data_IF_585057689540
#
_entry.id   IF_585057689540
#
_cell.length_a   1.000
_cell.length_b   1.000
_cell.length_c   1.000
_cell.angle_alpha   90.00
_cell.angle_beta   90.00
_cell.angle_gamma   90.00
#
_symmetry.space_group_name_H-M   'P 1'
#
loop_
_entity.id
_entity.type
_entity.pdbx_description
1 polymer ?
#
# COMPACT_ATOMS: atom_id res chain seq x y z
N UNK A 1 10.45 9.73 1.84
CA UNK A 1 10.42 8.47 0.54
C UNK A 1 9.28 8.04 1.28
N UNK A 2 8.38 7.82 -0.34
CA UNK A 2 6.97 7.57 -0.51
C UNK A 2 7.29 6.46 -0.36
N UNK A 3 6.05 5.47 0.58
CA UNK A 3 6.40 4.16 0.92
C UNK A 3 6.18 2.97 -0.40
N UNK A 4 6.55 1.80 -0.48
CA UNK A 4 6.25 0.66 -1.31
C UNK A 4 4.70 0.56 -1.42
N UNK A 5 3.89 1.22 -0.78
CA UNK A 5 2.67 0.31 -0.75
C UNK A 5 1.66 2.45 -1.44
N UNK A 6 2.64 3.13 -0.67
CA UNK A 6 2.05 4.47 -1.39
C UNK A 6 2.46 4.35 -3.07
N UNK A 7 3.50 4.00 -3.72
CA UNK A 7 4.12 3.78 -4.87
C UNK A 7 2.94 2.80 -5.90
N UNK A 8 2.65 1.57 -5.28
CA UNK A 8 1.62 0.71 -5.52
C UNK A 8 0.27 0.82 -5.95
N UNK A 9 -0.08 2.09 -4.64
CA UNK A 9 -1.52 2.29 -4.96
C UNK A 9 -1.78 3.57 -6.13
N UNK A 10 -0.27 4.30 -6.01
CA UNK A 10 -0.39 5.06 -7.48
C UNK A 10 -0.39 4.68 -8.72
N UNK A 11 0.38 3.28 -9.06
CA UNK A 11 0.50 2.91 -10.03
C UNK A 11 -0.41 2.43 -10.35
N UNK A 12 -1.14 1.61 -9.15
CA UNK A 12 -2.91 0.98 -9.76
C UNK A 12 -3.77 2.18 -9.99
N UNK A 13 -3.90 3.09 -9.34
CA UNK A 13 -4.38 4.31 -9.48
C UNK A 13 -4.45 4.65 -11.23
N UNK A 14 -3.37 4.85 -11.75
CA UNK A 14 -2.74 5.05 -12.90
C UNK A 14 -3.19 3.99 -14.10
N UNK A 15 -3.03 2.86 -13.74
CA UNK A 15 -3.21 1.51 -14.42
C UNK A 15 -5.11 1.63 -14.95
N UNK A 16 -5.98 1.84 -13.48
CA UNK A 16 -7.31 1.86 -13.88
C UNK A 16 -7.85 2.87 -14.56
N UNK A 17 -7.02 4.35 -14.72
CA UNK A 17 -7.75 5.44 -15.65
C UNK A 17 -7.11 5.32 -16.30
N UNK A 18 -6.60 4.26 -16.91
CA UNK A 18 -5.62 4.36 -18.28
C UNK A 18 -6.45 3.56 -19.32
N UNK A 19 -7.38 2.22 -18.38
CA UNK A 19 -7.79 0.93 -19.07
C UNK A 19 -7.03 0.02 -19.01
N UNK A 20 -5.49 -0.07 -18.20
CA UNK A 20 -4.19 -0.74 -18.63
C UNK A 20 -4.70 -2.01 -17.65
N UNK A 21 -4.78 -3.29 -18.60
CA UNK A 21 -5.11 -4.77 -18.20
C UNK A 21 -3.01 -4.79 -17.02
N UNK A 22 -3.67 -5.98 -16.42
CA UNK A 22 -2.65 -6.44 -15.26
C UNK A 22 -1.11 -7.10 -15.69
N UNK A 23 -1.81 -7.42 -17.35
CA UNK A 23 -0.89 -8.00 -17.91
C UNK A 23 0.31 -7.29 -18.59
N UNK A 24 -0.78 -6.20 -19.52
CA UNK A 24 0.33 -5.11 -20.30
C UNK A 24 1.04 -4.26 -19.42
N UNK A 25 0.48 -3.65 -17.87
CA UNK A 25 1.02 -3.36 -16.87
C UNK A 25 2.73 -4.07 -16.81
N UNK A 26 2.69 -5.33 -16.44
CA UNK A 26 3.88 -5.94 -16.23
C UNK A 26 4.76 -5.76 -17.54
N UNK A 27 4.15 -6.20 -18.85
CA UNK A 27 5.40 -6.01 -20.20
C UNK A 27 5.77 -4.83 -20.17
N UNK A 28 5.32 -3.55 -19.48
CA UNK A 28 6.09 -2.08 -19.87
C UNK A 28 6.47 -2.05 -18.00
N UNK A 29 6.57 -2.85 -16.83
CA UNK A 29 6.95 -2.40 -15.43
C UNK A 29 8.00 -1.83 -15.34
N UNK A 30 9.37 -2.42 -16.23
CA UNK A 30 10.64 -1.78 -16.36
C UNK A 30 11.08 -0.35 -16.19
N UNK A 31 9.46 0.52 -16.87
CA UNK A 31 9.40 1.99 -16.59
C UNK A 31 9.14 2.37 -15.38
N UNK A 32 8.92 1.74 -14.17
CA UNK A 32 8.25 2.16 -13.33
C UNK A 32 9.35 2.24 -12.12
N UNK A 33 10.78 1.56 -12.81
CA UNK A 33 11.48 1.65 -11.86
C UNK A 33 12.86 2.05 -12.19
N UNK A 34 13.53 2.75 -11.48
CA UNK A 34 15.40 3.65 -11.10
C UNK A 34 16.09 2.92 -10.33
N UNK A 35 17.26 2.74 -10.87
CA UNK A 35 17.98 2.50 -9.92
C UNK A 35 18.15 1.01 -9.44
N UNK A 36 18.15 0.94 -8.00
CA UNK A 36 18.36 -0.48 -7.52
C UNK A 36 17.13 -1.20 -7.92
N UNK A 37 16.13 -0.44 -7.91
CA UNK A 37 14.73 -1.18 -7.84
C UNK A 37 14.91 -1.74 -9.42
N UNK A 38 15.23 -1.04 -10.42
CA UNK A 38 15.45 -1.63 -11.92
C UNK A 38 16.00 -2.55 -11.81
N UNK A 39 17.19 -2.76 -11.07
CA UNK A 39 18.22 -4.21 -10.81
C UNK A 39 17.54 -5.35 -10.33
N UNK A 40 16.79 -4.98 -8.97
CA UNK A 40 16.46 -6.01 -8.74
C UNK A 40 15.14 -6.52 -9.58
N UNK A 41 14.42 -5.49 -9.98
CA UNK A 41 13.20 -6.10 -11.03
C UNK A 41 14.11 -6.90 -12.26
N UNK A 42 14.95 -6.83 -12.82
CA UNK A 42 16.07 -7.40 -13.92
C UNK A 42 16.27 -8.84 -13.62
N UNK A 43 16.57 -8.58 -12.00
CA UNK A 43 16.91 -9.92 -11.58
C UNK A 43 16.47 -10.92 -10.94
N UNK A 44 14.93 -10.50 -11.29
CA UNK A 44 13.82 -11.86 -10.85
C UNK A 44 12.72 -12.04 -12.23
N UNK A 45 12.15 -13.03 -11.70
CA UNK A 45 11.28 -13.61 -12.89
C UNK A 45 9.69 -13.13 -12.04
N UNK A 46 8.49 -12.59 -13.21
CA UNK A 46 7.21 -12.67 -12.76
C UNK A 46 6.45 -13.44 -13.35
N UNK A 47 5.63 -13.82 -12.82
CA UNK A 47 4.36 -14.98 -13.36
C UNK A 47 3.24 -13.42 -13.85
N UNK A 48 3.08 -13.02 -12.72
CA UNK A 48 1.59 -11.87 -12.81
C UNK A 48 2.08 -10.96 -12.03
N UNK A 49 1.73 -9.58 -12.76
CA UNK A 49 1.65 -8.37 -12.11
C UNK A 49 1.88 -9.00 -10.04
N UNK A 50 0.52 -9.34 -10.19
CA UNK A 50 0.69 -9.56 -8.42
C UNK A 50 1.48 -10.15 -7.79
N UNK A 51 2.28 -11.00 -8.52
CA UNK A 51 3.63 -11.98 -7.99
C UNK A 51 4.68 -10.59 -7.90
N UNK A 52 4.48 -10.06 -8.68
CA UNK A 52 5.59 -8.62 -9.06
C UNK A 52 5.25 -7.75 -7.89
N UNK A 53 4.32 -7.33 -7.41
CA UNK A 53 3.55 -6.99 -6.14
C UNK A 53 3.82 -7.56 -4.54
N UNK A 54 3.71 -8.72 -4.73
CA UNK A 54 4.64 -9.56 -3.70
C UNK A 54 5.51 -9.30 -3.57
N UNK A 55 6.71 -9.99 -3.93
CA UNK A 55 7.88 -10.04 -4.51
C UNK A 55 8.14 -8.32 -4.24
N UNK A 56 7.98 -7.04 -4.53
CA UNK A 56 8.34 -5.90 -4.56
C UNK A 56 8.15 -5.59 -2.33
N UNK A 57 7.21 -5.84 -2.28
CA UNK A 57 6.33 -5.99 -0.76
C UNK A 57 7.51 -6.70 -0.06
N UNK A 58 7.97 -7.73 -0.53
CA UNK A 58 9.43 -8.60 -0.02
C UNK A 58 10.22 -8.20 0.15
N UNK A 59 11.01 -7.36 -0.49
CA UNK A 59 12.01 -6.74 -0.66
C UNK A 59 12.25 -5.59 -0.63
N UNK A 60 11.66 -4.43 -0.32
CA UNK A 60 11.30 -3.23 -0.02
C UNK A 60 10.79 -2.60 0.80
N UNK A 61 9.34 -3.43 1.79
CA UNK A 61 8.87 -2.88 2.83
C UNK A 61 9.90 -2.87 4.05
N UNK A 62 10.05 -2.15 4.95
CA UNK A 62 10.49 -2.55 6.16
C UNK A 62 10.08 -3.59 7.04
N UNK A 63 10.68 -4.13 7.48
CA UNK A 63 10.63 -5.72 7.99
C UNK A 63 9.27 -5.29 9.59
N UNK A 64 9.58 -4.07 10.06
CA UNK A 64 8.48 -3.47 10.96
C UNK A 64 7.04 -3.06 10.28
N UNK A 65 7.05 -2.67 9.11
CA UNK A 65 6.04 -2.47 8.40
C UNK A 65 4.59 -2.56 9.41
N UNK A 66 4.13 -3.57 9.34
CA UNK A 66 2.92 -4.05 9.97
C UNK A 66 2.84 -3.60 11.53
N UNK A 67 3.67 -3.45 11.85
CA UNK A 67 4.03 -3.27 14.09
C UNK A 67 3.58 -1.72 13.37
N UNK A 68 4.27 -0.96 12.60
CA UNK A 68 4.31 0.79 12.32
C UNK A 68 2.50 0.91 12.14
N UNK A 69 1.88 0.31 11.10
CA UNK A 69 0.84 0.58 11.19
C UNK A 69 0.20 0.25 12.50
N UNK A 70 -0.13 -0.67 13.21
CA UNK A 70 -0.82 -0.91 14.34
C UNK A 70 -0.22 0.22 15.16
N UNK A 71 0.86 0.60 15.33
CA UNK A 71 1.40 1.73 16.39
C UNK A 71 0.64 3.09 15.86
N UNK A 72 0.46 3.51 14.50
CA UNK A 72 -0.36 4.34 14.06
C UNK A 72 -1.48 4.44 14.45
N UNK A 73 -2.16 3.06 14.49
CA UNK A 73 -3.95 2.78 14.22
C UNK A 73 -3.89 3.39 15.73
N UNK A 74 -3.46 3.10 16.58
CA UNK A 74 -3.46 3.02 18.05
C UNK A 74 -3.11 4.50 18.50
N UNK A 75 -2.04 4.97 17.65
CA UNK A 75 -1.82 6.65 18.19
C UNK A 75 -2.84 7.88 17.68
N UNK A 76 -3.33 6.83 16.53
CA UNK A 76 -4.05 8.12 15.42
C UNK A 76 -5.37 8.20 16.35
N UNK A 77 -5.45 10.18 16.91
CA UNK A 77 -6.96 10.93 16.90
C UNK A 77 -7.09 11.88 15.95
N UNK A 78 -8.19 12.08 16.28
CA UNK A 78 -8.98 13.09 14.98
C UNK A 78 -8.54 14.50 15.31
N UNK A 79 -7.57 15.23 14.59
CA UNK A 79 -7.44 16.43 14.84
C UNK A 79 -8.22 17.15 14.69
N UNK A 80 -8.02 18.28 15.41
CA UNK A 80 -8.71 19.17 15.82
C UNK A 80 -9.10 20.44 14.94
N UNK A 81 -8.82 20.72 13.17
CA UNK A 81 -9.60 21.17 12.27
C UNK A 81 -10.00 20.17 11.40
N UNK A 82 -10.02 18.53 11.28
CA UNK A 82 -10.19 17.44 10.52
C UNK A 82 -11.30 17.18 10.76
N UNK A 83 -11.70 17.22 9.50
CA UNK A 83 -13.33 16.51 9.70
C UNK A 83 -13.70 15.30 9.53
N UNK A 84 -14.60 14.92 10.37
CA UNK A 84 -14.73 13.04 10.81
C UNK A 84 -14.65 12.11 9.43
N UNK A 85 -15.34 12.76 8.49
CA UNK A 85 -15.08 12.38 7.19
C UNK A 85 -13.74 11.74 6.54
N UNK A 86 -13.12 12.76 7.15
CA UNK A 86 -11.61 12.34 6.51
C UNK A 86 -10.54 11.92 7.39
N UNK A 87 -10.66 11.88 8.70
CA UNK A 87 -10.41 10.82 9.96
C UNK A 87 -10.89 9.58 9.59
N UNK A 88 -11.78 9.29 9.61
CA UNK A 88 -12.49 7.58 9.52
C UNK A 88 -11.65 7.62 7.90
N UNK A 89 -11.71 8.15 6.88
CA UNK A 89 -11.38 7.78 5.58
C UNK A 89 -9.73 7.43 5.54
N UNK A 90 -9.14 8.34 6.66
CA UNK A 90 -7.59 7.98 7.11
C UNK A 90 -7.62 6.50 7.71
N UNK A 91 -8.20 6.16 8.85
CA UNK A 91 -8.34 5.02 9.65
C UNK A 91 -8.53 4.19 8.85
N UNK A 92 -9.78 4.18 8.07
CA UNK A 92 -10.03 2.92 6.90
C UNK A 92 -8.82 2.82 6.43
N UNK A 93 -7.81 4.02 5.21
CA UNK A 93 -6.55 2.95 4.77
C UNK A 93 -5.59 2.96 5.45
N UNK A 94 -5.41 3.12 7.08
CA UNK A 94 -4.66 2.12 7.68
C UNK A 94 -5.21 0.99 7.76
N UNK A 95 -6.21 0.63 7.97
CA UNK A 95 -6.89 -0.87 8.07
C UNK A 95 -6.51 -1.57 6.84
N UNK A 96 -6.52 -0.94 5.39
CA UNK A 96 -6.64 -1.33 4.40
C UNK A 96 -5.05 -1.83 4.13
N UNK A 97 -4.15 -1.41 4.76
CA UNK A 97 -2.56 -1.32 4.67
C UNK A 97 -2.17 -2.60 5.80
N UNK A 98 -2.99 -3.28 6.43
CA UNK A 98 -2.46 -4.55 7.39
C UNK A 98 -2.86 -5.62 6.34
N UNK A 99 -1.72 -7.01 7.04
CA UNK A 99 -2.10 -8.23 5.88
C UNK A 99 -3.30 -8.45 6.32
N UNK A 100 -4.09 -8.52 7.68
CA UNK A 100 -5.53 -8.57 7.09
C UNK A 100 -6.14 -7.84 7.85
N UNK A 101 -7.23 -7.06 7.05
CA UNK A 101 -8.20 -6.34 7.23
C UNK A 101 -8.81 -6.88 8.94
N UNK A 102 -8.93 -6.36 10.08
CA UNK A 102 -9.85 -6.66 11.08
C UNK A 102 -11.14 -6.69 11.04
N UNK A 103 -12.05 -6.96 11.73
CA UNK A 103 -13.29 -6.73 11.84
C UNK A 103 -14.10 -5.35 11.80
N UNK A 104 -15.49 -5.17 11.26
CA UNK A 104 -16.03 -3.82 11.92
C UNK A 104 -16.34 -3.97 13.33
N UNK A 105 -16.44 -4.73 13.64
CA UNK A 105 -16.37 -4.96 15.47
C UNK A 105 -15.27 -4.75 16.17
N UNK A 106 -14.01 -4.62 16.07
CA UNK A 106 -12.69 -4.65 16.37
C UNK A 106 -12.19 -2.81 15.79
N UNK A 107 -12.69 -2.59 14.21
CA UNK A 107 -12.33 -1.49 13.65
C UNK A 107 -12.93 -0.25 14.59
N UNK A 108 -14.38 -0.51 15.17
CA UNK A 108 -14.88 0.54 15.64
C UNK A 108 -14.67 0.79 17.27
N UNK A 109 -13.88 -0.23 17.60
CA UNK A 109 -13.11 -0.64 18.94
C UNK A 109 -11.50 0.28 19.25
N UNK A 110 -11.37 0.27 17.84
CA UNK A 110 -10.00 1.40 17.86
C UNK A 110 -9.84 2.61 17.04
N UNK A 111 -10.94 2.78 16.94
CA UNK A 111 -11.52 4.39 16.32
C UNK A 111 -11.36 5.01 17.74
N UNK A 112 -10.73 5.59 18.43
CA UNK A 112 -10.38 6.94 19.82
C UNK A 112 -12.37 7.39 19.19
N UNK A 113 -13.04 7.24 20.49
CA UNK A 113 -14.34 8.38 20.08
C UNK A 113 -13.94 9.97 20.38
#
# INVERSE_FOLDING_TARGET
IASVNDFLDRVEELRRSRGVSKAQLLRSAAELFVKDALLWFRANEFSSWDDLVVKLRDSFQPYDYENSIWEELRRRTQGAQERVIIFIASMEQLFNRLSTKPSEEVRVQLIPR
#
